data_IF_201943427922
#
_entry.id   IF_201943427922
#
_cell.length_a   1.000
_cell.length_b   1.000
_cell.length_c   1.000
_cell.angle_alpha   90.00
_cell.angle_beta   90.00
_cell.angle_gamma   90.00
#
_symmetry.space_group_name_H-M   'P 1'
#
loop_
_entity.id
_entity.type
_entity.pdbx_description
1 polymer ?
#
# COMPACT_ATOMS: atom_id res chain seq x y z
N UNK A 1 -36.17 -37.34 -12.67
CA UNK A 1 -35.51 -36.59 -11.81
C UNK A 1 -35.07 -35.06 -12.31
N UNK A 2 -35.67 -33.73 -11.88
CA UNK A 2 -35.23 -32.72 -12.61
C UNK A 2 -34.11 -32.52 -11.88
N UNK A 3 -33.14 -32.40 -12.18
CA UNK A 3 -31.96 -31.27 -11.65
C UNK A 3 -31.76 -29.93 -12.33
N UNK A 4 -32.59 -29.55 -11.38
CA UNK A 4 -32.65 -27.94 -10.98
C UNK A 4 -32.10 -27.86 -10.17
N UNK A 5 -31.07 -26.69 -10.35
CA UNK A 5 -30.11 -26.01 -9.11
C UNK A 5 -31.40 -24.76 -8.73
N UNK A 6 -31.49 -24.66 -7.65
CA UNK A 6 -32.47 -23.60 -7.14
C UNK A 6 -31.66 -22.06 -6.68
N UNK A 7 -30.76 -22.52 -6.16
CA UNK A 7 -29.87 -21.04 -6.20
C UNK A 7 -28.28 -21.91 -6.04
N UNK A 8 -27.29 -20.71 -6.54
CA UNK A 8 -26.17 -20.60 -6.29
C UNK A 8 -25.39 -19.85 -5.26
N UNK A 9 -25.00 -20.97 -4.06
CA UNK A 9 -24.53 -20.69 -3.13
C UNK A 9 -23.20 -20.19 -3.04
N UNK A 10 -22.37 -18.97 -3.02
CA UNK A 10 -21.13 -18.94 -3.06
C UNK A 10 -20.68 -18.34 -1.63
N UNK A 11 -19.43 -18.52 -1.83
CA UNK A 11 -18.38 -17.81 -0.45
C UNK A 11 -17.55 -16.69 -0.76
N UNK A 12 -18.01 -15.64 -0.47
CA UNK A 12 -17.06 -14.30 -0.89
C UNK A 12 -18.24 -13.25 -0.65
N UNK A 13 -17.53 -12.11 -0.26
CA UNK A 13 -18.73 -10.50 -0.57
C UNK A 13 -17.84 -10.15 -1.54
N UNK A 14 -18.75 -8.86 -2.76
CA UNK A 14 -18.55 -8.11 -3.80
C UNK A 14 -18.40 -7.00 -3.47
N UNK A 15 -19.57 -7.00 -2.22
CA UNK A 15 -19.64 -5.41 -1.02
C UNK A 15 -19.09 -4.99 -0.15
N UNK A 16 -19.53 -3.90 0.66
CA UNK A 16 -19.48 -3.91 2.01
C UNK A 16 -20.59 -3.49 2.25
N UNK A 17 -21.69 -3.50 3.84
CA UNK A 17 -22.73 -3.42 4.07
C UNK A 17 -22.96 -2.61 5.21
N UNK A 18 -23.87 -1.37 5.57
CA UNK A 18 -24.18 -0.99 6.82
C UNK A 18 -25.21 -1.27 7.18
N UNK A 19 -25.01 -1.47 8.54
CA UNK A 19 -26.47 -2.36 9.50
C UNK A 19 -26.39 -1.76 10.38
N UNK A 20 -28.16 -1.08 11.03
CA UNK A 20 -28.24 -0.32 11.84
C UNK A 20 -28.39 -1.61 13.11
N UNK A 21 -27.58 -1.46 14.08
CA UNK A 21 -27.67 -2.47 15.01
C UNK A 21 -28.26 -2.39 16.17
N UNK A 22 -29.33 -1.58 16.06
CA UNK A 22 -30.43 -1.93 17.12
C UNK A 22 -32.07 -2.49 16.28
N UNK A 23 -31.83 -2.12 14.78
CA UNK A 23 -32.62 -2.89 14.13
C UNK A 23 -32.82 -4.11 13.54
N UNK A 24 -31.80 -4.56 13.57
CA UNK A 24 -30.83 -5.43 12.08
C UNK A 24 -31.12 -5.32 11.17
N UNK A 25 -31.60 -3.81 10.39
CA UNK A 25 -32.25 -3.61 9.25
C UNK A 25 -30.03 -3.28 8.57
N UNK A 26 -30.52 -4.11 7.07
CA UNK A 26 -28.95 -3.29 6.35
C UNK A 26 -29.43 -1.95 5.75
N UNK A 27 -28.71 -1.12 6.46
CA UNK A 27 -29.17 0.45 5.66
C UNK A 27 -28.08 0.91 4.32
N UNK A 28 -27.05 0.20 3.92
CA UNK A 28 -26.39 0.22 3.03
C UNK A 28 -26.06 -0.93 2.14
N UNK A 29 -26.28 -1.00 1.31
CA UNK A 29 -24.77 -1.79 0.39
C UNK A 29 -24.58 -1.26 -0.77
N UNK A 30 -23.42 -1.19 -1.02
CA UNK A 30 -22.71 -0.98 -2.45
C UNK A 30 -22.45 -1.67 -3.51
N UNK A 31 -23.40 -2.85 -3.51
CA UNK A 31 -23.19 -3.11 -4.70
C UNK A 31 -22.29 -4.15 -5.55
N UNK A 32 -21.72 -2.99 -6.60
CA UNK A 32 -21.18 -3.42 -7.73
C UNK A 32 -20.30 -2.57 -7.58
N UNK A 33 -20.05 -1.68 -6.68
CA UNK A 33 -19.06 -0.65 -6.76
C UNK A 33 -17.89 -1.00 -6.77
N UNK A 34 -17.59 -1.97 -6.33
CA UNK A 34 -15.60 -2.63 -6.31
C UNK A 34 -15.68 -2.99 -7.63
N UNK A 35 -16.32 -3.78 -8.23
CA UNK A 35 -16.02 -4.21 -9.65
C UNK A 35 -15.86 -2.77 -10.37
N UNK A 36 -17.02 -1.98 -10.39
CA UNK A 36 -17.26 -0.69 -11.38
C UNK A 36 -16.26 -0.03 -11.28
N UNK A 37 -15.36 0.43 -10.00
CA UNK A 37 -14.26 1.42 -9.64
C UNK A 37 -12.68 0.74 -10.22
N UNK A 38 -12.86 -0.60 -10.03
CA UNK A 38 -11.52 -1.24 -10.40
C UNK A 38 -11.29 -1.60 -11.29
N UNK A 39 -12.94 -1.81 -12.59
CA UNK A 39 -12.80 -1.88 -13.97
C UNK A 39 -12.56 -0.27 -14.61
N UNK A 40 -12.91 0.21 -14.13
CA UNK A 40 -12.33 1.89 -14.30
C UNK A 40 -11.11 1.94 -14.31
N UNK A 41 -10.61 1.97 -12.97
CA UNK A 41 -8.65 1.83 -13.06
C UNK A 41 -7.86 0.55 -13.95
N UNK A 42 -8.46 -0.18 -14.00
CA UNK A 42 -7.42 -1.27 -14.60
C UNK A 42 -7.83 -1.64 -15.81
N UNK A 43 -9.08 -1.06 -16.35
CA UNK A 43 -9.41 -1.44 -17.74
C UNK A 43 -9.11 -2.84 -18.32
N UNK A 44 -8.81 -3.20 -19.70
CA UNK A 44 -8.88 -4.77 -20.34
C UNK A 44 -7.51 -5.05 -19.65
N UNK A 45 -6.60 -4.44 -18.96
CA UNK A 45 -5.13 -5.14 -18.99
C UNK A 45 -5.31 -6.20 -17.49
N UNK A 46 -5.83 -5.80 -16.37
CA UNK A 46 -5.84 -5.99 -15.23
C UNK A 46 -6.81 -6.44 -14.26
N UNK A 47 -8.74 -5.20 -15.01
CA UNK A 47 -9.50 -6.06 -14.53
C UNK A 47 -9.68 -7.60 -13.31
N UNK A 48 -9.83 -7.56 -12.65
CA UNK A 48 -10.53 -8.94 -11.61
C UNK A 48 -9.26 -10.06 -11.90
N UNK A 49 -7.94 -9.29 -11.92
CA UNK A 49 -6.77 -10.24 -11.79
C UNK A 49 -7.12 -10.42 -10.09
N UNK A 50 -6.33 -11.90 -10.14
CA UNK A 50 -5.84 -12.64 -8.78
C UNK A 50 -5.20 -12.06 -8.07
N UNK A 51 -5.02 -12.26 -6.48
CA UNK A 51 -4.12 -11.95 -5.78
C UNK A 51 -2.18 -12.19 -5.93
N UNK A 52 -2.30 -13.19 -5.98
CA UNK A 52 -1.00 -14.13 -6.26
C UNK A 52 -0.81 -13.80 -8.04
N UNK A 53 -1.39 -13.63 -9.24
CA UNK A 53 -1.34 -13.28 -10.22
C UNK A 53 -1.73 -11.99 -11.12
N UNK A 54 -1.07 -11.96 -12.33
CA UNK A 54 -1.85 -10.34 -13.06
C UNK A 54 -2.28 -11.15 -14.31
N UNK A 55 -3.54 -10.82 -14.55
CA UNK A 55 -4.04 -11.26 -15.30
C UNK A 55 -5.77 -10.71 -15.74
N UNK A 56 -6.02 -10.35 -17.05
CA UNK A 56 -7.08 -10.18 -17.49
C UNK A 56 -8.44 -10.47 -16.82
N UNK A 57 -9.35 -10.48 -15.84
CA UNK A 57 -10.64 -11.01 -15.92
C UNK A 57 -10.56 -12.58 -15.38
N UNK A 58 -9.65 -12.84 -14.43
CA UNK A 58 -9.57 -14.23 -13.39
C UNK A 58 -10.38 -14.77 -13.21
N UNK A 59 -11.15 -13.49 -12.02
CA UNK A 59 -11.97 -14.14 -11.50
C UNK A 59 -13.74 -13.67 -11.20
N UNK A 60 -14.17 -13.19 -12.38
CA UNK A 60 -15.24 -12.67 -12.82
C UNK A 60 -16.33 -13.49 -12.45
N UNK A 61 -16.14 -14.87 -12.62
CA UNK A 61 -16.61 -16.27 -12.81
C UNK A 61 -16.78 -17.21 -11.53
N UNK A 62 -16.15 -16.40 -10.50
CA UNK A 62 -15.26 -16.80 -9.11
C UNK A 62 -16.09 -16.33 -8.32
N UNK A 63 -15.13 -15.35 -7.64
CA UNK A 63 -15.21 -14.51 -6.28
C UNK A 63 -15.58 -12.78 -6.82
N UNK A 64 -14.55 -12.43 -7.70
CA UNK A 64 -14.43 -10.91 -8.10
C UNK A 64 -13.45 -10.15 -6.81
N UNK A 65 -13.86 -9.08 -6.59
CA UNK A 65 -13.06 -8.61 -5.66
C UNK A 65 -12.74 -9.43 -3.92
N UNK A 66 -13.46 -9.71 -3.41
CA UNK A 66 -13.44 -10.15 -2.61
C UNK A 66 -12.64 -9.34 -1.38
N UNK A 67 -13.52 -8.35 -0.62
CA UNK A 67 -13.44 -7.90 0.46
C UNK A 67 -13.15 -8.68 1.69
N UNK A 68 -11.88 -8.28 2.28
CA UNK A 68 -12.07 -8.97 3.25
C UNK A 68 -11.60 -8.17 4.82
N UNK A 69 -11.17 -7.29 4.76
CA UNK A 69 -11.10 -6.09 5.95
C UNK A 69 -11.95 -4.95 5.73
N UNK A 70 -12.67 -4.58 7.09
CA UNK A 70 -12.84 -3.07 7.51
C UNK A 70 -12.18 -2.59 8.58
N UNK A 71 -12.01 -1.38 8.20
CA UNK A 71 -11.97 -0.69 9.69
C UNK A 71 -12.35 0.89 9.25
N UNK A 72 -12.58 1.37 10.69
CA UNK A 72 -13.08 2.82 10.33
C UNK A 72 -12.49 3.63 11.44
N UNK A 73 -12.23 4.63 11.07
CA UNK A 73 -11.61 5.88 11.08
C UNK A 73 -12.06 7.31 10.74
N UNK A 74 -11.85 8.33 12.35
CA UNK A 74 -12.07 9.87 11.85
C UNK A 74 -10.60 10.36 11.69
N UNK A 75 -11.51 11.13 10.50
CA UNK A 75 -10.03 11.92 9.48
C UNK A 75 -10.54 13.14 9.14
N UNK A 76 -9.75 14.33 9.97
CA UNK A 76 -10.75 15.53 9.90
C UNK A 76 -11.93 15.90 10.07
N UNK A 77 -12.16 14.96 11.43
CA UNK A 77 -14.03 15.58 11.99
C UNK A 77 -14.92 14.91 11.11
N UNK A 78 -14.58 14.03 10.12
CA UNK A 78 -15.30 12.99 8.53
C UNK A 78 -15.00 11.26 9.20
N UNK A 79 -15.93 10.92 9.45
CA UNK A 79 -16.05 9.29 9.55
C UNK A 79 -15.63 8.61 8.28
N UNK A 80 -14.70 7.73 8.03
CA UNK A 80 -14.08 6.46 6.86
C UNK A 80 -14.24 5.64 7.42
N UNK A 81 -14.62 4.81 6.23
CA UNK A 81 -14.42 2.98 5.82
C UNK A 81 -13.31 3.16 5.30
N UNK A 82 -12.48 2.38 5.44
CA UNK A 82 -11.55 1.82 4.75
C UNK A 82 -11.59 0.34 4.40
N UNK A 83 -11.68 -0.21 3.23
CA UNK A 83 -12.44 -1.28 2.66
C UNK A 83 -10.89 -2.04 2.43
N UNK A 84 -10.16 -3.34 2.57
CA UNK A 84 -9.07 -4.10 2.05
C UNK A 84 -9.53 -4.97 0.88
N UNK A 85 -9.57 -4.80 -0.21
CA UNK A 85 -10.22 -5.72 -1.18
C UNK A 85 -9.06 -6.87 -1.09
N UNK A 86 -8.63 -8.04 -0.85
CA UNK A 86 -8.24 -9.58 -1.16
C UNK A 86 -7.98 -9.34 -2.84
N UNK A 87 -8.49 -9.44 -3.57
CA UNK A 87 -8.60 -9.04 -5.35
C UNK A 87 -9.18 -7.74 -5.80
N UNK A 88 -8.78 -7.34 -6.94
CA UNK A 88 -7.30 -7.64 -7.24
C UNK A 88 -6.45 -7.13 -6.40
N UNK A 89 -6.68 -6.52 -5.37
CA UNK A 89 -5.69 -5.55 -4.54
C UNK A 89 -6.17 -4.38 -3.63
N UNK A 90 -5.47 -3.53 -3.36
CA UNK A 90 -5.62 -2.31 -2.99
C UNK A 90 -6.92 -1.95 -1.91
N UNK A 91 -7.27 -0.95 -1.32
CA UNK A 91 -7.81 -0.13 -0.69
C UNK A 91 -9.26 0.57 -0.66
N UNK A 92 -10.73 0.21 -1.02
CA UNK A 92 -11.64 1.57 -0.99
C UNK A 92 -11.68 2.34 0.14
N UNK A 93 -11.46 3.70 0.25
CA UNK A 93 -11.92 4.56 0.97
C UNK A 93 -13.68 5.29 0.69
N UNK A 94 -14.53 5.44 1.46
CA UNK A 94 -16.01 6.00 2.06
C UNK A 94 -15.98 6.51 3.00
N UNK A 95 -16.49 7.99 2.83
CA UNK A 95 -17.13 9.16 3.56
C UNK A 95 -18.30 8.18 4.07
N UNK A 96 -18.14 7.52 5.50
CA UNK A 96 -19.47 7.16 5.83
C UNK A 96 -20.19 7.65 7.29
N UNK A 97 -19.84 9.38 7.33
CA UNK A 97 -20.59 9.78 8.26
C UNK A 97 -22.06 10.13 8.28
N UNK A 98 -22.52 10.15 6.69
CA UNK A 98 -24.33 9.64 6.89
C UNK A 98 -23.81 8.33 6.46
N UNK A 99 -24.50 7.40 7.59
CA UNK A 99 -24.23 5.49 6.92
C UNK A 99 -25.66 5.19 6.50
N UNK A 100 -26.56 6.15 5.71
CA UNK A 100 -27.60 5.92 5.15
C UNK A 100 -26.90 5.72 3.56
N UNK A 101 -26.40 7.23 3.03
CA UNK A 101 -25.60 7.57 1.69
C UNK A 101 -24.35 7.66 1.97
N UNK A 102 -23.27 6.60 2.46
CA UNK A 102 -21.75 6.33 2.16
C UNK A 102 -21.34 7.22 0.61
N UNK A 103 -19.94 7.85 0.48
CA UNK A 103 -19.64 8.75 -0.80
C UNK A 103 -18.24 7.82 -0.94
N UNK A 104 -18.18 7.19 -1.79
CA UNK A 104 -16.94 6.60 -2.39
C UNK A 104 -15.69 7.98 -2.78
N UNK A 105 -14.72 7.79 -1.61
CA UNK A 105 -13.93 8.85 -1.73
C UNK A 105 -12.62 8.59 -2.64
N UNK A 106 -12.03 7.53 -2.47
CA UNK A 106 -10.58 7.22 -3.01
C UNK A 106 -10.72 5.67 -3.23
N UNK A 107 -10.01 5.02 -4.36
CA UNK A 107 -9.34 3.62 -4.30
C UNK A 107 -7.87 3.81 -4.39
N UNK A 108 -6.77 3.51 -3.79
CA UNK A 108 -5.94 3.44 -3.77
C UNK A 108 -5.06 1.78 -3.32
N UNK A 109 -3.90 1.77 -4.43
CA UNK A 109 -2.92 0.41 -4.31
C UNK A 109 -1.72 1.00 -4.55
N UNK A 110 -0.74 0.10 -3.75
CA UNK A 110 0.93 0.06 -4.15
C UNK A 110 1.35 -1.04 -4.95
N UNK A 111 0.04 -1.92 -5.36
CA UNK A 111 -0.02 -2.82 -6.19
C UNK A 111 0.79 -2.18 -7.49
N UNK A 112 2.37 -3.04 -8.23
CA UNK A 112 2.60 -2.20 -9.35
C UNK A 112 2.08 -4.10 -10.03
N UNK A 113 1.45 -3.32 -11.19
CA UNK A 113 1.09 -4.55 -12.29
C UNK A 113 2.12 -4.15 -13.77
N UNK A 114 2.62 -5.91 -14.01
CA UNK A 114 3.31 -5.66 -14.77
C UNK A 114 2.87 -6.65 -15.79
N UNK A 115 3.73 -6.71 -17.28
CA UNK A 115 3.78 -8.05 -17.81
C UNK A 115 3.81 -9.43 -17.29
N UNK A 116 4.45 -9.27 -16.28
CA UNK A 116 4.82 -10.80 -15.71
C UNK A 116 3.52 -11.23 -14.85
N UNK A 117 3.39 -12.53 -15.25
CA UNK A 117 2.34 -13.27 -14.24
C UNK A 117 2.30 -13.26 -12.81
N UNK A 118 3.73 -13.74 -12.31
CA UNK A 118 3.42 -14.53 -10.88
C UNK A 118 3.48 -12.92 -10.12
N UNK A 119 3.13 -12.52 -9.12
CA UNK A 119 2.93 -11.96 -8.19
C UNK A 119 3.96 -11.68 -7.19
N UNK A 120 5.19 -10.89 -7.11
CA UNK A 120 6.66 -11.45 -6.48
C UNK A 120 6.38 -9.76 -5.05
N UNK A 121 7.12 -9.55 -4.19
CA UNK A 121 8.19 -8.88 -3.60
C UNK A 121 8.33 -7.51 -4.41
N UNK A 122 8.76 -7.86 -5.33
CA UNK A 122 8.69 -6.33 -6.91
C UNK A 122 7.44 -6.19 -7.21
N UNK A 123 6.33 -6.60 -7.13
CA UNK A 123 5.06 -6.33 -7.43
C UNK A 123 4.64 -5.46 -6.34
N UNK A 124 5.08 -4.59 -5.39
CA UNK A 124 4.64 -3.67 -4.42
C UNK A 124 4.02 -4.65 -3.38
N UNK A 125 2.87 -4.15 -2.90
CA UNK A 125 2.05 -4.32 -1.93
C UNK A 125 0.54 -4.91 -2.80
N UNK A 126 0.74 -6.92 -2.03
CA UNK A 126 -0.49 -7.40 -2.65
C UNK A 126 -1.51 -8.12 -1.88
N UNK A 127 -2.72 -8.11 -2.11
CA UNK A 127 -3.49 -8.56 -1.37
C UNK A 127 -3.53 -8.18 0.56
N UNK A 128 -4.10 -6.75 0.82
CA UNK A 128 -4.63 -6.56 1.96
C UNK A 128 -5.23 -7.16 2.58
N UNK A 129 -5.00 -7.87 3.72
CA UNK A 129 -6.07 -8.59 4.64
C UNK A 129 -5.90 -7.68 5.66
N UNK A 130 -5.19 -7.52 6.77
CA UNK A 130 -5.00 -7.28 8.16
C UNK A 130 -4.65 -5.10 8.07
N UNK A 131 -5.92 -4.54 8.43
CA UNK A 131 -6.03 -2.76 8.23
C UNK A 131 -6.11 -2.69 9.54
N UNK A 132 -5.28 -1.82 10.16
CA UNK A 132 -5.18 -1.11 11.07
C UNK A 132 -5.69 0.27 10.92
N UNK A 133 -6.20 1.47 11.91
CA UNK A 133 -6.46 3.02 11.75
C UNK A 133 -5.49 3.06 13.16
N UNK A 134 -4.63 4.30 12.83
CA UNK A 134 -4.18 4.92 13.97
C UNK A 134 -4.16 6.57 13.90
N UNK A 135 -5.13 7.10 15.03
CA UNK A 135 -5.42 8.09 15.06
C UNK A 135 -4.12 9.00 15.35
N UNK A 136 -3.74 10.37 14.39
CA UNK A 136 -3.22 11.32 14.34
C UNK A 136 -2.10 11.72 16.34
N UNK A 137 -2.96 11.62 16.87
CA UNK A 137 -3.13 11.41 18.30
C UNK A 137 -1.91 10.78 19.20
N UNK A 138 -1.71 9.34 18.31
CA UNK A 138 -0.98 8.45 18.76
C UNK A 138 0.02 8.19 17.49
N UNK A 139 0.06 8.42 16.60
CA UNK A 139 0.98 8.69 15.35
C UNK A 139 2.17 9.37 15.59
N UNK A 140 3.61 8.57 15.40
CA UNK A 140 4.26 9.20 15.35
C UNK A 140 5.37 10.37 14.51
N UNK A 141 4.25 10.44 13.43
CA UNK A 141 3.86 11.41 12.56
C UNK A 141 3.24 12.78 12.46
N UNK A 142 2.29 12.57 13.97
CA UNK A 142 1.26 13.32 14.47
C UNK A 142 0.08 13.61 13.10
N UNK A 143 -0.02 12.45 12.29
CA UNK A 143 -0.59 12.34 11.42
C UNK A 143 -1.83 10.71 11.17
N UNK A 144 -3.05 11.20 10.61
CA UNK A 144 -3.39 9.80 10.77
C UNK A 144 -2.78 8.73 9.49
N UNK A 145 -2.56 7.72 10.66
CA UNK A 145 -2.00 6.74 9.88
C UNK A 145 -3.26 5.53 9.62
N UNK A 146 -2.88 4.74 8.38
CA UNK A 146 -3.55 3.42 7.89
C UNK A 146 -2.76 2.33 7.73
N UNK A 147 -2.49 1.24 8.47
CA UNK A 147 -1.60 0.50 8.52
C UNK A 147 -2.25 -0.96 7.70
N UNK A 148 -1.59 -1.45 6.63
CA UNK A 148 -2.01 -2.68 5.77
C UNK A 148 -1.10 -3.84 6.06
N UNK A 149 -0.99 -4.82 6.19
CA UNK A 149 -0.92 -6.01 6.14
C UNK A 149 -1.01 -7.12 4.59
N UNK A 150 -0.01 -7.50 3.78
CA UNK A 150 -0.12 -7.43 2.42
C UNK A 150 0.24 -9.01 2.42
N UNK A 151 -0.59 -9.74 2.42
CA UNK A 151 -0.50 -11.77 2.26
C UNK A 151 0.77 -11.74 1.86
N UNK A 152 0.21 -11.74 0.07
CA UNK A 152 0.64 -12.00 -0.38
C UNK A 152 2.25 -12.21 -1.22
N UNK A 153 2.25 -10.80 -0.38
CA UNK A 153 4.00 -9.95 -0.57
C UNK A 153 4.51 -9.76 0.71
N UNK A 154 3.61 -10.44 1.65
CA UNK A 154 4.77 -10.68 2.70
C UNK A 154 4.92 -8.86 3.54
N UNK A 155 4.40 -8.06 2.93
CA UNK A 155 4.69 -6.18 3.28
C UNK A 155 3.54 -5.81 4.60
N UNK A 156 4.34 -4.58 5.04
CA UNK A 156 3.16 -4.17 5.75
C UNK A 156 3.29 -2.67 5.06
N UNK A 157 2.85 -2.15 5.29
CA UNK A 157 2.69 -0.48 4.32
C UNK A 157 1.78 0.22 5.49
N UNK A 158 2.48 1.59 5.08
CA UNK A 158 1.92 2.76 6.48
C UNK A 158 1.06 3.85 5.29
N UNK A 159 0.65 4.25 5.08
CA UNK A 159 -0.39 5.24 4.33
C UNK A 159 -0.85 6.48 5.44
N UNK A 160 -0.40 7.74 4.51
CA UNK A 160 -0.90 8.96 5.98
C UNK A 160 -1.97 8.98 5.16
N UNK A 161 -3.41 9.99 5.83
CA UNK A 161 -4.36 10.04 5.45
C UNK A 161 -4.75 11.18 6.12
N UNK A 162 -5.96 11.75 5.24
CA UNK A 162 -6.33 13.25 5.26
C UNK A 162 -4.97 14.65 5.08
N UNK A 163 -4.07 14.35 4.34
CA UNK A 163 -2.76 15.32 3.79
C UNK A 163 -3.45 15.33 2.09
N UNK A 164 -4.00 16.40 1.97
CA UNK A 164 -3.56 17.22 0.75
C UNK A 164 -2.03 17.27 0.51
N UNK A 165 -1.56 16.12 -0.57
CA UNK A 165 -0.11 16.73 -1.21
C UNK A 165 -0.74 17.19 -2.52
N UNK A 166 0.15 18.91 -2.77
CA UNK A 166 -0.03 18.93 -3.72
C UNK A 166 0.61 18.65 -4.97
N UNK A 167 0.01 18.73 -5.72
CA UNK A 167 0.38 17.78 -7.20
C UNK A 167 1.91 18.52 -7.63
N UNK A 168 2.68 19.39 -6.95
CA UNK A 168 3.74 20.01 -7.77
C UNK A 168 5.01 19.31 -7.10
N UNK A 169 5.99 19.40 -8.41
CA UNK A 169 7.33 18.45 -7.96
C UNK A 169 7.78 19.67 -6.56
N UNK A 170 8.64 19.29 -5.30
CA UNK A 170 9.15 20.26 -4.64
C UNK A 170 10.40 20.49 -5.03
N UNK A 171 10.38 21.75 -5.53
CA UNK A 171 11.86 22.02 -6.30
C UNK A 171 12.41 22.25 -5.10
N UNK A 172 13.87 21.32 -4.71
CA UNK A 172 14.46 21.29 -3.67
C UNK A 172 15.73 22.30 -4.20
N UNK A 173 15.77 23.17 -4.92
CA UNK A 173 16.60 23.85 -5.67
C UNK A 173 17.31 25.05 -4.03
N UNK A 174 17.17 24.75 -3.06
CA UNK A 174 17.53 25.79 -1.91
C UNK A 174 18.47 25.08 -0.66
N UNK A 175 19.69 24.44 -1.48
CA UNK A 175 20.94 24.12 -0.93
C UNK A 175 21.50 25.51 -0.44
N UNK A 176 21.33 25.81 0.54
CA UNK A 176 22.42 26.69 1.62
C UNK A 176 22.88 27.94 0.93
N UNK A 177 22.75 28.86 0.94
CA UNK A 177 23.05 29.93 0.90
C UNK A 177 23.28 30.45 2.46
N UNK A 178 24.14 30.63 3.16
CA UNK A 178 24.32 31.15 4.24
C UNK A 178 24.63 32.94 4.42
N UNK A 179 23.43 33.31 4.22
CA UNK A 179 23.48 35.34 4.46
C UNK A 179 24.10 35.23 5.92
N UNK A 180 25.23 35.63 6.09
CA UNK A 180 25.77 36.34 7.43
C UNK A 180 24.76 37.64 7.43
N UNK A 181 24.28 37.87 8.36
CA UNK A 181 23.04 38.76 9.31
C UNK A 181 24.28 40.25 8.85
N UNK A 182 23.99 41.02 8.73
CA UNK A 182 24.75 42.70 8.75
C UNK A 182 23.20 43.70 8.96
N UNK A 183 22.94 44.04 10.18
CA UNK A 183 22.41 45.68 10.54
C UNK A 183 22.47 46.86 9.88
N UNK A 184 21.92 47.28 9.43
CA UNK A 184 21.27 48.86 9.38
C UNK A 184 20.29 49.58 8.48
N UNK A 185 19.22 49.81 8.98
CA UNK A 185 18.53 51.04 8.99
C UNK A 185 17.94 51.29 7.47
N UNK A 186 16.57 51.33 7.46
CA UNK A 186 15.62 52.59 7.36
C UNK A 186 14.43 52.26 5.85
N UNK A 187 13.51 52.77 6.33
CA UNK A 187 11.96 52.55 5.12
C UNK A 187 11.79 53.67 4.06
N UNK A 188 10.93 53.09 3.23
CA UNK A 188 11.47 53.30 1.85
C UNK A 188 10.02 54.59 1.15
N UNK A 189 10.91 55.37 -0.12
CA UNK A 189 9.37 55.85 -0.74
C UNK A 189 8.99 55.28 -2.02
N UNK A 190 8.02 55.46 -1.64
CA UNK A 190 6.96 55.09 -3.18
C UNK A 190 7.17 56.08 -4.41
N UNK A 191 7.12 55.30 -5.32
CA UNK A 191 6.25 55.84 -6.53
C UNK A 191 6.02 55.34 -7.44
N UNK A 192 4.68 55.12 -7.72
CA UNK A 192 3.93 54.43 -9.30
C UNK A 192 4.19 55.56 -10.03
N UNK A 193 3.55 55.67 -11.74
CA UNK A 193 3.14 54.63 -12.47
C UNK A 193 3.62 54.79 -13.86
N UNK A 194 3.05 53.54 -14.81
CA UNK A 194 2.93 53.67 -16.22
C UNK A 194 4.52 53.91 -16.98
N UNK A 195 4.18 52.48 -18.10
CA UNK A 195 4.23 53.13 -19.85
C UNK A 195 3.82 51.74 -20.38
N UNK A 196 3.16 51.52 -21.02
CA UNK A 196 2.32 51.06 -22.19
C UNK A 196 3.41 50.79 -22.69
N UNK A 197 3.37 49.05 -23.76
CA UNK A 197 3.43 49.16 -25.08
C UNK A 197 3.30 48.13 -25.75
N UNK A 198 2.12 48.12 -26.34
CA UNK A 198 1.90 46.61 -27.02
C UNK A 198 2.90 46.40 -28.35
N UNK A 199 2.85 44.93 -28.68
CA UNK A 199 3.01 44.95 -30.25
C UNK A 199 2.03 43.61 -30.49
N UNK A 200 1.77 43.49 -31.58
CA UNK A 200 0.75 42.15 -32.12
C UNK A 200 2.10 41.78 -33.10
N UNK A 201 2.11 40.19 -33.41
CA UNK A 201 2.27 39.24 -35.11
C UNK A 201 1.95 38.02 -34.53
N UNK A 202 1.20 37.79 -35.20
CA UNK A 202 0.16 36.98 -36.11
C UNK A 202 1.25 35.59 -36.60
N UNK A 203 0.56 34.85 -36.82
CA UNK A 203 0.54 33.92 -38.02
C UNK A 203 1.19 32.67 -38.02
N UNK A 204 0.44 31.46 -38.44
CA UNK A 204 0.59 30.24 -39.66
C UNK A 204 1.03 28.88 -39.21
N UNK A 205 0.65 28.19 -38.65
CA UNK A 205 0.16 26.66 -39.26
C UNK A 205 1.05 25.74 -39.76
N UNK A 206 1.11 24.69 -39.94
CA UNK A 206 1.16 23.51 -40.48
C UNK A 206 2.21 23.13 -41.72
N UNK A 207 1.86 21.65 -42.23
CA UNK A 207 1.98 20.36 -41.14
C UNK A 207 3.17 19.79 -41.79
N UNK A 208 3.67 18.36 -41.15
CA UNK A 208 3.91 16.98 -41.69
C UNK A 208 5.70 16.90 -42.01
N UNK A 209 6.32 15.55 -41.29
CA UNK A 209 6.21 14.41 -42.61
C UNK A 209 6.86 12.81 -41.39
N UNK A 210 6.40 12.55 -41.86
CA UNK A 210 6.91 10.77 -41.25
C UNK A 210 8.50 10.51 -41.88
N UNK A 211 9.24 9.59 -40.86
CA UNK A 211 10.35 8.89 -41.42
C UNK A 211 10.88 7.31 -40.47
N UNK A 212 10.49 6.20 -40.62
CA UNK A 212 11.22 5.45 -40.14
C UNK A 212 12.64 5.04 -39.38
N UNK A 213 12.98 4.75 -38.89
CA UNK A 213 14.89 3.99 -38.98
C UNK A 213 14.95 3.04 -37.77
N UNK A 214 14.67 1.95 -38.19
CA UNK A 214 15.26 0.52 -37.49
C UNK A 214 17.07 0.61 -37.15
N UNK A 215 16.61 0.37 -35.71
CA UNK A 215 18.60 -0.48 -35.89
C UNK A 215 18.37 -1.36 -34.69
N UNK A 216 18.46 -2.50 -34.92
CA UNK A 216 19.28 -3.94 -33.95
C UNK A 216 20.58 -3.55 -33.81
N UNK A 217 20.39 -4.17 -32.10
CA UNK A 217 21.73 -4.47 -31.69
C UNK A 217 22.22 -5.28 -30.57
N UNK A 218 22.00 -6.39 -31.04
CA UNK A 218 22.67 -7.76 -30.49
C UNK A 218 23.98 -7.67 -29.12
N UNK A 219 23.60 -8.13 -28.34
CA UNK A 219 24.84 -8.83 -27.61
C UNK A 219 24.53 -9.26 -26.24
N UNK A 220 24.45 -10.83 -26.57
CA UNK A 220 25.40 -12.06 -25.64
C UNK A 220 25.26 -11.83 -23.98
N UNK A 221 24.65 -12.71 -23.32
CA UNK A 221 25.05 -13.59 -22.37
C UNK A 221 26.44 -13.62 -21.80
N UNK A 222 26.70 -13.39 -20.25
CA UNK A 222 27.48 -13.96 -19.27
C UNK A 222 27.12 -14.68 -18.15
N UNK A 223 27.07 -15.94 -18.19
CA UNK A 223 26.90 -16.37 -16.18
C UNK A 223 27.91 -16.57 -15.48
N UNK A 224 27.61 -16.19 -14.36
CA UNK A 224 28.94 -16.41 -13.63
C UNK A 224 27.99 -16.74 -11.91
N UNK A 225 28.48 -18.18 -11.82
CA UNK A 225 28.10 -18.31 -9.93
C UNK A 225 29.04 -18.37 -8.62
N UNK A 226 28.27 -18.35 -8.02
CA UNK A 226 29.03 -18.68 -6.55
C UNK A 226 29.72 -17.48 -5.45
N UNK A 227 29.79 -17.42 -4.90
CA UNK A 227 30.01 -18.24 -2.91
C UNK A 227 29.57 -17.75 -1.98
N UNK A 228 28.63 -18.49 -1.12
CA UNK A 228 28.18 -18.26 0.33
C UNK A 228 29.38 -18.68 0.91
N UNK A 229 29.88 -17.61 2.11
CA UNK A 229 30.50 -17.60 3.59
C UNK A 229 30.12 -16.61 4.47
N UNK A 230 29.51 -17.62 5.57
CA UNK A 230 28.93 -17.66 7.03
C UNK A 230 30.11 -17.05 7.65
N UNK A 231 29.79 -15.84 9.04
CA UNK A 231 30.78 -15.50 9.92
C UNK A 231 30.02 -15.22 11.25
N UNK A 232 29.54 -16.01 12.21
CA UNK A 232 28.43 -15.94 13.41
C UNK A 232 29.80 -15.11 14.20
N UNK A 233 28.98 -13.53 14.79
CA UNK A 233 29.91 -13.35 16.03
C UNK A 233 28.55 -13.04 17.04
N UNK A 234 28.30 -13.81 18.08
CA UNK A 234 28.11 -13.16 19.77
C UNK A 234 28.52 -12.00 20.38
N UNK A 235 27.51 -11.54 20.26
CA UNK A 235 27.72 -10.44 21.45
C UNK A 235 26.76 -10.62 22.98
N UNK A 236 26.99 -10.83 24.20
CA UNK A 236 26.79 -10.48 25.30
C UNK A 236 26.71 -9.25 25.34
N UNK A 237 25.12 -8.97 25.28
CA UNK A 237 24.59 -7.75 26.55
C UNK A 237 24.58 -7.76 27.63
N UNK A 238 25.68 -7.04 28.31
CA UNK A 238 25.71 -6.81 29.80
C UNK A 238 24.81 -5.64 29.96
N UNK A 239 23.70 -5.81 30.64
CA UNK A 239 22.70 -5.33 31.29
C UNK A 239 22.99 -3.94 32.80
N UNK A 240 22.96 -2.76 32.24
CA UNK A 240 23.57 -1.74 33.53
C UNK A 240 24.18 -0.33 32.89
N UNK A 241 23.49 0.09 31.47
CA UNK A 241 23.87 1.50 31.27
C UNK A 241 22.52 2.02 30.46
N UNK A 242 21.75 2.97 30.98
CA UNK A 242 20.84 4.15 30.92
C UNK A 242 21.57 5.62 30.72
N UNK A 243 21.72 5.74 29.70
CA UNK A 243 22.07 7.15 29.17
C UNK A 243 21.28 8.13 29.67
N UNK A 244 21.44 9.47 30.10
CA UNK A 244 20.74 10.42 30.29
C UNK A 244 19.78 10.98 29.35
N UNK A 245 18.49 11.88 29.26
CA UNK A 245 18.07 12.34 28.10
C UNK A 245 18.22 13.76 27.15
N UNK A 246 19.48 13.92 27.32
CA UNK A 246 19.83 15.45 26.99
C UNK A 246 21.00 15.95 26.07
N UNK A 247 21.51 14.15 25.39
CA UNK A 247 22.92 14.77 24.70
C UNK A 247 22.58 13.96 23.12
N UNK A 248 21.35 13.45 22.94
CA UNK A 248 21.35 12.78 21.66
C UNK A 248 20.97 13.86 20.47
N UNK A 249 20.98 14.97 20.41
CA UNK A 249 20.21 15.99 19.59
C UNK A 249 21.17 16.60 18.23
N UNK A 250 22.65 16.05 18.25
CA UNK A 250 23.10 16.74 17.62
C UNK A 250 24.13 15.37 16.63
N UNK A 251 23.89 14.16 16.26
CA UNK A 251 24.75 13.40 16.02
C UNK A 251 23.86 11.62 14.82
N UNK A 252 22.61 11.40 14.78
CA UNK A 252 21.69 10.56 14.43
C UNK A 252 21.11 11.28 13.07
N UNK A 253 21.83 11.89 12.05
CA UNK A 253 21.54 12.71 10.63
C UNK A 253 22.22 12.26 9.92
N UNK A 254 22.54 11.03 9.67
CA UNK A 254 22.99 9.99 8.21
C UNK A 254 23.10 8.62 8.75
N UNK A 255 22.23 8.12 8.42
CA UNK A 255 22.33 6.27 8.69
C UNK A 255 20.67 6.09 9.38
N UNK A 256 19.95 5.51 8.21
CA UNK A 256 18.75 4.73 8.85
C UNK A 256 19.10 3.64 9.07
N UNK A 257 18.39 3.56 10.43
CA UNK A 257 18.72 1.56 11.60
C UNK A 257 17.86 1.10 10.76
N UNK A 258 18.23 0.00 10.09
CA UNK A 258 17.73 -0.71 9.49
C UNK A 258 16.79 -1.69 10.39
N UNK A 259 15.21 -1.64 10.41
CA UNK A 259 14.58 -2.05 11.07
C UNK A 259 15.15 -3.62 11.81
N UNK A 260 14.61 -4.00 12.85
CA UNK A 260 14.70 -5.49 12.96
C UNK A 260 13.72 -6.28 12.26
N UNK A 261 14.49 -7.12 11.21
CA UNK A 261 14.01 -8.42 10.84
C UNK A 261 13.06 -9.24 11.47
N UNK A 262 11.40 -9.00 11.05
CA UNK A 262 10.39 -9.30 11.88
C UNK A 262 9.44 -10.40 11.29
N UNK A 263 10.16 -10.59 10.33
CA UNK A 263 9.93 -12.27 9.66
C UNK A 263 10.22 -13.15 10.64
N UNK A 264 9.31 -14.28 11.32
CA UNK A 264 9.45 -15.24 11.98
C UNK A 264 10.24 -16.04 11.04
N UNK A 265 11.00 -16.25 11.63
CA UNK A 265 12.29 -17.72 11.31
C UNK A 265 11.18 -19.27 11.57
N UNK A 266 10.10 -19.31 10.28
CA UNK A 266 9.18 -19.81 10.44
C UNK A 266 10.07 -22.05 10.55
N UNK A 267 11.58 -21.67 10.12
CA UNK A 267 12.46 -23.33 10.34
C UNK A 267 12.24 -23.64 11.85
N UNK A 268 11.87 -22.60 12.66
CA UNK A 268 12.41 -23.48 14.08
C UNK A 268 10.77 -23.80 14.32
N UNK A 269 9.85 -23.53 14.01
CA UNK A 269 8.12 -23.84 14.06
C UNK A 269 8.38 -24.78 13.09
N UNK A 270 8.27 -25.09 12.01
CA UNK A 270 8.42 -26.42 11.07
C UNK A 270 8.93 -27.44 11.88
N UNK A 271 10.48 -27.11 12.25
CA UNK A 271 10.99 -28.30 12.95
C UNK A 271 10.39 -28.97 13.90
N UNK A 272 10.14 -28.27 14.76
CA UNK A 272 9.17 -28.38 16.19
C UNK A 272 7.86 -29.22 15.58
N UNK A 273 7.04 -29.11 14.64
CA UNK A 273 6.01 -29.70 13.88
C UNK A 273 6.17 -31.03 13.82
N UNK A 274 7.56 -30.85 12.82
CA UNK A 274 8.15 -32.18 12.63
C UNK A 274 8.52 -32.94 13.89
N UNK A 275 9.13 -32.88 14.53
CA UNK A 275 9.33 -33.75 15.55
C UNK A 275 8.16 -33.92 16.81
N UNK A 276 7.14 -32.96 16.98
CA UNK A 276 5.90 -33.54 17.46
C UNK A 276 5.24 -34.35 16.64
N UNK A 277 4.76 -34.35 15.33
CA UNK A 277 4.23 -35.23 14.58
C UNK A 277 5.32 -36.56 14.62
N UNK A 278 6.61 -36.97 14.82
CA UNK A 278 7.40 -38.01 14.82
C UNK A 278 7.22 -38.98 16.45
N UNK A 279 7.29 -37.85 17.54
CA UNK A 279 6.82 -38.37 18.33
C UNK A 279 5.24 -39.02 18.82
N UNK A 280 4.41 -38.18 18.12
CA UNK A 280 2.81 -38.80 17.70
C UNK A 280 3.18 -39.87 17.31
N UNK A 281 3.50 -40.38 16.05
CA UNK A 281 3.54 -41.42 15.71
C UNK A 281 4.50 -42.45 16.31
N UNK A 282 5.36 -42.37 17.16
CA UNK A 282 5.97 -42.95 17.77
C UNK A 282 5.13 -43.70 18.77
N UNK A 283 4.08 -42.43 19.97
CA UNK A 283 3.68 -43.14 20.86
C UNK A 283 2.45 -43.61 20.55
N UNK A 284 1.63 -43.31 19.41
CA UNK A 284 0.60 -43.97 18.75
C UNK A 284 1.10 -45.64 18.34
N UNK A 285 2.06 -46.00 18.01
CA UNK A 285 2.92 -47.34 17.56
C UNK A 285 3.12 -47.80 18.87
N UNK A 286 3.05 -47.34 19.88
CA UNK A 286 3.35 -48.00 21.03
C UNK A 286 2.26 -48.12 22.01
N UNK A 287 0.95 -47.65 21.54
CA UNK A 287 -0.32 -48.41 22.50
C UNK A 287 -0.27 -47.01 23.63
N UNK A 288 0.44 -46.05 23.64
CA UNK A 288 0.74 -45.02 24.77
C UNK A 288 -0.16 -43.72 24.42
N UNK A 289 -1.13 -43.66 23.35
CA UNK A 289 -2.27 -42.81 23.39
C UNK A 289 -3.62 -43.50 22.83
N UNK A 290 -4.42 -44.04 23.56
CA UNK A 290 -5.82 -43.91 23.87
C UNK A 290 -6.82 -42.83 23.56
N UNK A 291 -7.74 -42.25 22.43
CA UNK A 291 -8.11 -41.21 22.12
C UNK A 291 -9.29 -40.71 23.25
#
# INVERSE_FOLDING_TARGET
MNNKYEAIYSFGARSFSIWDAHTLNQVYDSGSDFENITSTVYGKDFFNSNNDENAFDSRSDDKGPEPESVIVGNVQGQNYAFIGLERVGGIMMYDISDPEAPKFTKYFSSRIFTTEKDVTLESGDSAPEGLTFIPAEFSPTGQNLLLAAHEITGTIAAYQVGIEVPDEPVDNSNEDSDEETDENSTPPPSSNPNENSNDQSDSKENPSSDQESENQHENVLNEEEEEVTSESKENNVNVNDVPKKEEINNKMATEGHKLPNTATKNDQYLVIGLLIFIIGFYLKRKGKLEA
#
